data_IF_601289454032
#
_entry.id   IF_601289454032
#
_cell.length_a   1.000
_cell.length_b   1.000
_cell.length_c   1.000
_cell.angle_alpha   90.00
_cell.angle_beta   90.00
_cell.angle_gamma   90.00
#
_symmetry.space_group_name_H-M   'P 1'
#
loop_
_entity.id
_entity.type
_entity.pdbx_description
1 polymer ?
#
# COMPACT_ATOMS: atom_id res chain seq x y z
N UNK A 1 -0.29 11.06 9.40
CA UNK A 1 0.34 10.36 10.01
C UNK A 1 1.87 10.49 10.53
N UNK A 2 2.33 10.12 9.54
CA UNK A 2 3.89 10.27 9.85
C UNK A 2 4.90 11.39 10.30
N UNK A 3 4.82 12.28 9.76
CA UNK A 3 5.60 13.40 9.79
C UNK A 3 5.19 14.11 11.53
N UNK A 4 4.37 14.10 11.73
CA UNK A 4 3.75 14.30 12.83
C UNK A 4 3.46 13.58 14.18
N UNK A 5 2.61 12.76 13.77
CA UNK A 5 2.10 11.78 14.75
C UNK A 5 3.09 10.87 15.22
N UNK A 6 3.81 9.97 14.41
CA UNK A 6 4.54 9.15 14.28
C UNK A 6 6.36 10.03 14.83
N UNK A 7 6.34 10.70 13.97
CA UNK A 7 7.59 11.49 13.30
C UNK A 7 7.90 12.70 14.57
N UNK A 8 6.45 12.64 15.58
CA UNK A 8 7.21 14.05 16.64
C UNK A 8 6.51 13.37 18.11
N UNK A 9 4.81 12.72 17.99
CA UNK A 9 4.53 12.41 19.36
C UNK A 9 5.10 10.87 20.05
N UNK A 10 5.08 10.06 18.90
CA UNK A 10 5.95 8.74 19.23
C UNK A 10 7.53 8.72 19.04
N UNK A 11 8.44 10.08 18.74
CA UNK A 11 8.99 9.93 18.94
C UNK A 11 9.98 10.98 18.53
N UNK A 12 9.90 12.02 17.98
CA UNK A 12 10.88 13.09 17.79
C UNK A 12 12.28 13.32 16.95
N UNK A 13 12.73 14.64 16.88
CA UNK A 13 14.07 14.55 16.40
C UNK A 13 14.24 14.97 14.59
N UNK A 14 14.90 14.78 14.24
CA UNK A 14 14.63 14.57 12.70
C UNK A 14 13.52 14.92 11.59
N UNK A 15 12.95 13.52 12.44
CA UNK A 15 11.64 12.89 12.39
C UNK A 15 11.38 12.08 10.70
N UNK A 16 10.32 12.27 10.15
CA UNK A 16 10.13 11.00 9.39
C UNK A 16 9.54 11.93 7.77
N UNK A 17 10.47 12.71 7.45
CA UNK A 17 9.69 13.66 6.41
C UNK A 17 9.84 13.49 5.39
N UNK A 18 10.81 12.41 4.57
CA UNK A 18 11.08 12.12 3.17
C UNK A 18 10.18 10.11 3.22
N UNK A 19 10.01 9.52 4.49
CA UNK A 19 8.75 9.10 4.36
C UNK A 19 7.21 8.96 3.95
N UNK A 20 7.05 10.37 4.47
CA UNK A 20 5.89 10.50 4.05
C UNK A 20 5.72 11.69 2.59
N UNK A 21 6.80 12.48 2.31
CA UNK A 21 6.85 13.16 1.03
C UNK A 21 6.51 11.89 -0.24
N UNK A 22 6.99 10.77 -0.12
CA UNK A 22 6.80 9.56 -1.47
C UNK A 22 6.07 9.85 -1.64
N UNK A 23 4.73 9.84 -0.83
CA UNK A 23 3.44 9.43 -0.94
C UNK A 23 3.03 10.54 -1.47
N UNK A 24 3.48 11.77 -1.60
CA UNK A 24 2.81 13.19 -2.15
C UNK A 24 3.58 14.31 -3.19
N UNK A 25 5.12 13.50 -3.32
CA UNK A 25 5.95 14.48 -3.99
C UNK A 25 6.08 13.95 -5.54
N UNK A 26 6.53 14.57 -6.86
CA UNK A 26 7.04 13.86 -7.91
C UNK A 26 6.31 13.08 -8.54
N UNK A 27 4.95 12.78 -8.31
CA UNK A 27 3.86 12.67 -9.07
C UNK A 27 3.91 11.01 -9.00
N UNK A 28 4.30 10.60 -8.43
CA UNK A 28 5.27 8.95 -8.61
C UNK A 28 3.90 8.08 -7.86
N UNK A 29 3.38 8.72 -6.87
CA UNK A 29 2.16 7.60 -6.45
C UNK A 29 1.23 7.84 -7.13
N UNK A 30 0.74 9.27 -8.12
CA UNK A 30 0.27 9.46 -9.02
C UNK A 30 -0.18 9.02 -9.92
N UNK A 31 1.34 8.76 -10.86
CA UNK A 31 1.27 7.92 -12.26
C UNK A 31 0.52 6.14 -11.76
N UNK A 32 1.49 5.78 -10.63
CA UNK A 32 1.11 3.98 -10.59
C UNK A 32 -0.43 4.04 -10.35
N UNK A 33 -0.80 4.95 -9.43
CA UNK A 33 -2.68 5.39 -9.12
C UNK A 33 -3.21 5.53 -10.34
N UNK A 34 -3.05 6.04 -11.12
CA UNK A 34 -3.43 6.36 -12.49
C UNK A 34 -3.41 4.84 -13.13
N UNK A 35 -2.57 4.72 -13.82
CA UNK A 35 -2.32 3.02 -14.13
C UNK A 35 -3.24 1.80 -13.49
N UNK A 36 -2.94 1.65 -12.60
CA UNK A 36 -3.92 1.36 -12.08
C UNK A 36 -5.86 1.43 -11.49
N UNK A 37 -5.69 2.66 -11.96
CA UNK A 37 -7.19 3.22 -12.04
C UNK A 37 -7.69 2.78 -13.78
N UNK A 38 -6.77 3.17 -14.83
CA UNK A 38 -7.19 2.74 -15.67
C UNK A 38 -6.76 1.29 -16.23
N UNK A 39 -5.99 0.65 -15.95
CA UNK A 39 -6.08 -1.15 -16.21
C UNK A 39 -7.56 -1.55 -15.23
N UNK A 40 -8.05 -1.07 -14.46
CA UNK A 40 -9.44 -1.09 -13.57
C UNK A 40 -10.53 -1.26 -14.63
N UNK A 41 -10.48 0.04 -15.13
CA UNK A 41 -11.37 0.60 -16.05
C UNK A 41 -12.03 0.09 -17.01
N UNK A 42 -10.60 -0.39 -18.35
CA UNK A 42 -10.26 -1.18 -19.23
C UNK A 42 -10.88 -2.77 -19.39
N UNK A 43 -10.84 -3.34 -17.85
CA UNK A 43 -11.15 -4.74 -17.77
C UNK A 43 -12.29 -4.45 -16.96
N UNK A 44 -13.11 -4.01 -16.56
CA UNK A 44 -14.17 -4.06 -15.45
C UNK A 44 -15.36 -3.70 -16.21
N UNK A 45 -14.71 -2.34 -16.83
CA UNK A 45 -15.56 -1.77 -17.81
C UNK A 45 -16.38 -0.52 -17.10
N UNK A 46 -15.33 -0.07 -16.20
CA UNK A 46 -15.26 1.37 -15.45
C UNK A 46 -15.54 1.12 -13.93
N UNK A 47 -15.26 2.15 -12.67
CA UNK A 47 -15.30 2.01 -11.57
C UNK A 47 -16.32 1.58 -10.71
N UNK A 48 -15.99 0.77 -9.93
CA UNK A 48 -16.89 -0.15 -8.86
C UNK A 48 -17.53 -0.95 -9.44
N UNK A 49 -17.13 -1.43 -10.96
CA UNK A 49 -17.55 -2.83 -11.80
C UNK A 49 -17.31 -4.55 -11.26
N UNK A 50 -15.90 -4.04 -10.50
CA UNK A 50 -15.25 -5.66 -10.25
C UNK A 50 -16.36 -6.20 -9.18
N UNK A 51 -16.15 -7.56 -9.33
CA UNK A 51 -17.02 -8.23 -7.79
C UNK A 51 -16.20 -8.24 -6.33
N UNK A 52 -16.68 -7.87 -6.02
CA UNK A 52 -15.80 -7.57 -4.31
C UNK A 52 -15.51 -8.82 -3.76
N UNK A 53 -14.33 -9.40 -4.37
CA UNK A 53 -13.69 -10.77 -4.56
C UNK A 53 -12.56 -10.34 -4.09
N UNK A 54 -12.05 -11.42 -3.28
CA UNK A 54 -10.18 -11.96 -2.97
C UNK A 54 -9.53 -11.43 -4.26
N UNK A 55 -10.03 -12.74 -5.29
CA UNK A 55 -10.02 -12.56 -6.80
C UNK A 55 -9.69 -11.43 -7.55
N UNK A 56 -10.37 -10.50 -6.95
CA UNK A 56 -10.63 -8.99 -7.67
C UNK A 56 -9.16 -8.74 -7.48
N UNK A 57 -8.94 -8.31 -6.00
CA UNK A 57 -7.52 -7.87 -5.42
C UNK A 57 -6.65 -8.60 -5.84
N UNK A 58 -6.46 -9.82 -6.01
CA UNK A 58 -5.28 -10.66 -6.05
C UNK A 58 -4.88 -10.26 -7.88
N UNK A 59 -5.90 -9.60 -8.73
CA UNK A 59 -5.86 -9.62 -10.32
C UNK A 59 -5.29 -8.40 -9.99
N UNK A 60 -5.65 -7.02 -9.78
CA UNK A 60 -5.61 -5.48 -9.86
C UNK A 60 -4.35 -5.56 -8.80
N UNK A 61 -4.16 -5.75 -8.07
CA UNK A 61 -2.93 -5.71 -6.75
C UNK A 61 -1.79 -6.49 -7.42
N UNK A 62 -1.82 -7.31 -7.99
CA UNK A 62 -0.86 -8.00 -8.81
C UNK A 62 -0.12 -7.31 -10.05
N UNK A 63 -0.83 -6.64 -10.74
CA UNK A 63 -0.93 -6.16 -12.06
C UNK A 63 -0.12 -4.55 -11.65
N UNK A 64 -0.84 -3.87 -10.55
CA UNK A 64 -0.39 -2.90 -10.11
C UNK A 64 1.00 -2.72 -9.39
N UNK A 65 1.60 -3.67 -9.03
CA UNK A 65 2.85 -3.88 -8.06
C UNK A 65 3.71 -3.78 -9.03
N UNK A 66 3.36 -5.25 -10.25
CA UNK A 66 4.53 -5.40 -11.24
C UNK A 66 4.95 -4.21 -12.52
N UNK A 67 3.62 -3.37 -12.30
CA UNK A 67 3.76 -2.28 -12.92
C UNK A 67 5.23 -0.96 -12.33
N UNK A 68 4.88 -0.62 -11.17
CA UNK A 68 4.91 -0.13 -10.75
C UNK A 68 6.88 -0.58 -10.06
N UNK A 69 7.05 -2.18 -9.68
CA UNK A 69 8.20 -2.27 -9.81
C UNK A 69 9.21 -1.82 -11.30
N UNK A 70 8.70 -2.38 -11.75
CA UNK A 70 8.89 -2.25 -13.07
C UNK A 70 9.61 -0.41 -13.78
N UNK A 71 8.35 0.30 -13.26
CA UNK A 71 9.10 1.59 -13.03
C UNK A 71 9.96 1.82 -12.34
N UNK A 72 9.94 1.64 -11.10
CA UNK A 72 11.85 1.15 -10.13
C UNK A 72 12.43 0.94 -11.07
N UNK A 73 12.64 -0.07 -11.75
CA UNK A 73 13.92 -0.45 -12.44
C UNK A 73 14.04 -0.31 -13.88
N UNK A 74 12.88 0.19 -14.33
CA UNK A 74 13.17 0.74 -15.43
C UNK A 74 13.86 2.54 -15.68
N UNK A 75 13.95 3.13 -14.71
CA UNK A 75 13.59 4.37 -14.28
C UNK A 75 14.91 4.91 -13.01
N UNK A 76 16.27 4.73 -13.17
CA UNK A 76 17.36 4.64 -11.77
C UNK A 76 16.74 5.50 -11.24
N UNK A 77 16.49 6.57 -11.50
CA UNK A 77 16.67 8.27 -10.86
C UNK A 77 15.09 8.19 -9.92
N UNK A 78 14.27 6.97 -11.04
CA UNK A 78 13.02 7.13 -9.71
C UNK A 78 13.28 6.30 -8.41
N UNK A 79 14.08 4.93 -8.59
CA UNK A 79 14.90 4.21 -7.51
C UNK A 79 15.66 4.94 -7.02
N UNK A 80 16.74 5.94 -6.94
CA UNK A 80 17.31 6.68 -6.96
C UNK A 80 16.62 8.00 -5.45
N UNK A 81 15.37 8.73 -6.35
CA UNK A 81 15.01 9.73 -5.53
C UNK A 81 13.91 8.74 -4.30
N UNK A 82 12.97 7.62 -4.69
CA UNK A 82 12.46 7.11 -3.63
C UNK A 82 13.82 5.72 -3.12
N UNK A 83 15.06 6.22 -2.31
CA UNK A 83 16.13 5.43 -2.26
C UNK A 83 15.98 4.72 -1.22
N UNK A 84 14.76 4.51 -0.18
CA UNK A 84 14.45 4.45 0.92
C UNK A 84 13.44 2.77 0.47
N UNK A 85 13.47 1.77 1.05
CA UNK A 85 13.12 0.75 0.98
C UNK A 85 11.28 0.45 1.45
N UNK A 86 11.47 1.50 2.28
CA UNK A 86 9.64 1.61 2.76
C UNK A 86 9.31 2.49 2.28
N UNK A 87 9.73 3.32 1.38
CA UNK A 87 9.06 4.41 0.57
C UNK A 87 8.36 4.06 -0.46
N UNK A 88 9.24 3.05 -1.06
CA UNK A 88 8.76 2.08 -2.50
C UNK A 88 7.68 1.14 -2.26
N UNK A 89 7.96 0.62 -0.93
CA UNK A 89 6.74 -0.34 -0.61
C UNK A 89 5.79 0.58 0.05
N UNK A 90 5.74 1.38 0.67
CA UNK A 90 4.19 2.29 0.81
C UNK A 90 3.87 2.63 -0.84
N UNK A 91 4.62 2.83 -1.53
CA UNK A 91 4.13 3.74 -2.89
C UNK A 91 3.34 2.65 -3.64
N UNK A 92 4.03 1.43 -3.96
CA UNK A 92 3.48 0.08 -4.63
C UNK A 92 2.11 -0.04 -3.84
N UNK A 93 2.17 -0.29 -2.20
CA UNK A 93 0.97 -0.78 -1.62
C UNK A 93 -0.21 0.17 -2.11
N UNK A 94 -0.15 0.96 -2.00
CA UNK A 94 -0.60 2.23 -2.19
C UNK A 94 -1.62 2.16 -3.48
N UNK A 95 -0.75 2.12 -4.52
CA UNK A 95 -1.38 2.03 -5.84
C UNK A 95 -2.26 0.52 -5.91
N UNK A 96 -1.87 -0.59 -5.99
CA UNK A 96 -2.32 -1.96 -5.51
C UNK A 96 -3.62 -1.92 -4.55
N UNK A 97 -3.79 -1.12 -3.51
CA UNK A 97 -4.62 -1.02 -2.91
C UNK A 97 -6.09 0.00 -3.21
N UNK A 98 -5.13 1.27 -3.40
CA UNK A 98 -6.51 2.16 -4.67
C UNK A 98 -7.00 1.25 -5.43
N UNK A 99 -6.16 0.66 -6.75
CA UNK A 99 -6.77 -0.03 -7.71
C UNK A 99 -7.84 -0.75 -7.29
N UNK A 100 -7.58 -1.68 -6.45
CA UNK A 100 -8.40 -2.60 -6.36
C UNK A 100 -9.66 -2.59 -5.37
N UNK A 101 -9.64 -1.34 -4.70
CA UNK A 101 -10.75 -0.63 -3.87
C UNK A 101 -11.59 0.22 -4.77
N UNK A 102 -10.91 0.79 -5.64
CA UNK A 102 -11.68 1.64 -7.22
C UNK A 102 -12.57 0.62 -7.82
N UNK A 103 -11.86 -0.36 -7.67
CA UNK A 103 -12.58 -0.88 -9.15
C UNK A 103 -13.92 -2.27 -8.41
N UNK A 104 -13.33 -2.08 -7.59
CA UNK A 104 -14.44 -3.03 -6.26
C UNK A 104 -15.68 -2.31 -5.99
N UNK A 105 -15.45 -1.09 -5.57
CA UNK A 105 -16.15 -0.23 -4.77
C UNK A 105 -15.98 -0.56 -3.05
N UNK A 106 -15.28 -1.19 -2.73
CA UNK A 106 -15.11 -2.11 -1.35
C UNK A 106 -13.73 -1.70 -0.65
N UNK A 107 -13.32 -1.16 0.30
CA UNK A 107 -12.14 -0.64 1.08
C UNK A 107 -11.36 -1.93 1.56
N UNK A 108 -12.52 -2.67 2.34
CA UNK A 108 -11.74 -4.20 2.83
C UNK A 108 -11.09 -4.97 1.32
N UNK A 109 -11.36 -4.65 0.22
CA UNK A 109 -10.66 -5.62 -0.90
C UNK A 109 -9.22 -4.71 -1.55
N UNK A 110 -10.01 -3.37 -1.16
CA UNK A 110 -8.46 -2.52 -1.23
C UNK A 110 -7.36 -2.73 -0.17
N UNK A 111 -7.56 -3.15 0.97
CA UNK A 111 -6.95 -3.55 2.07
C UNK A 111 -5.83 -5.19 2.06
N UNK A 112 -6.89 -6.05 1.35
CA UNK A 112 -6.70 -7.07 0.84
C UNK A 112 -5.44 -7.14 -0.60
N UNK A 113 -5.58 -5.90 -0.91
CA UNK A 113 -4.72 -5.46 -2.19
C UNK A 113 -3.46 -4.68 -1.56
N UNK A 114 -3.72 -4.11 -0.79
CA UNK A 114 -2.10 -3.30 0.01
C UNK A 114 -1.23 -4.50 0.79
N UNK A 115 -1.97 -5.54 1.57
CA UNK A 115 -1.21 -6.73 1.72
C UNK A 115 -0.52 -7.84 0.71
N UNK A 116 -1.11 -8.16 -0.27
CA UNK A 116 -0.90 -8.29 -1.59
C UNK A 116 0.71 -7.95 -2.14
N UNK A 117 0.44 -6.86 -2.03
CA UNK A 117 1.69 -5.91 -3.08
C UNK A 117 2.58 -6.10 -1.65
N UNK A 118 2.40 -5.88 -0.66
CA UNK A 118 3.88 -6.18 0.66
C UNK A 118 4.35 -7.06 0.29
N UNK A 119 3.66 -8.45 0.09
CA UNK A 119 4.19 -9.55 -0.13
C UNK A 119 4.72 -9.97 -1.35
N UNK A 120 4.09 -9.66 -2.62
CA UNK A 120 5.26 -9.57 -4.13
C UNK A 120 6.44 -8.73 -3.56
N UNK A 121 6.46 -7.95 -3.72
CA UNK A 121 7.34 -6.96 -3.78
C UNK A 121 8.53 -7.29 -2.85
N UNK A 122 8.16 -8.26 -1.56
CA UNK A 122 9.21 -8.28 -0.77
C UNK A 122 9.92 -9.70 -1.80
N UNK A 123 9.33 -10.67 -2.22
CA UNK A 123 9.38 -11.84 -2.79
C UNK A 123 10.23 -11.42 -4.56
N UNK A 124 9.98 -10.08 -4.98
CA UNK A 124 10.42 -9.74 -6.04
C UNK A 124 12.11 -9.00 -6.07
N UNK A 125 11.88 -8.38 -4.59
CA UNK A 125 13.29 -7.54 -4.74
C UNK A 125 14.29 -8.35 -3.68
N UNK A 126 13.45 -9.51 -2.95
CA UNK A 126 14.42 -9.64 -1.63
C UNK A 126 14.38 -9.58 -0.33
N UNK A 127 13.68 -7.71 -0.75
CA UNK A 127 13.91 -6.66 0.40
C UNK A 127 12.53 -6.35 0.27
N UNK A 128 12.29 -5.52 1.50
CA UNK A 128 11.08 -4.68 1.57
C UNK A 128 11.12 -3.28 2.15
N UNK A 129 10.94 -3.05 3.74
CA UNK A 129 11.15 -1.85 4.02
C UNK A 129 11.91 -1.72 4.83
N UNK A 130 12.08 -0.71 5.95
CA UNK A 130 12.73 -1.09 7.31
C UNK A 130 12.81 -2.06 8.47
N UNK A 131 13.54 -1.97 9.54
CA UNK A 131 13.14 -3.54 10.52
C UNK A 131 12.06 -3.34 11.34
N UNK A 132 11.06 -4.34 10.86
CA UNK A 132 9.87 -4.38 11.64
C UNK A 132 8.74 -3.31 10.57
N UNK A 133 9.54 -2.92 9.73
CA UNK A 133 8.25 -2.43 8.90
C UNK A 133 7.07 -3.14 8.29
N UNK A 134 7.31 -4.43 7.78
CA UNK A 134 6.04 -5.39 7.73
C UNK A 134 5.66 -6.10 9.27
N UNK A 135 5.32 -5.78 9.71
CA UNK A 135 4.85 -5.59 11.57
C UNK A 135 3.33 -6.06 10.97
N UNK A 136 2.52 -4.76 10.32
CA UNK A 136 1.04 -5.17 9.92
C UNK A 136 0.98 -5.84 8.54
N UNK A 137 2.19 -5.86 7.76
CA UNK A 137 2.27 -6.49 6.49
C UNK A 137 1.79 -8.26 6.54
N UNK A 138 2.39 -8.55 7.45
CA UNK A 138 2.58 -9.96 7.93
C UNK A 138 1.43 -10.35 8.76
N UNK A 139 0.91 -9.51 9.65
CA UNK A 139 -0.76 -9.62 10.11
C UNK A 139 -1.28 -9.58 9.21
N UNK A 140 -1.53 -8.47 8.04
CA UNK A 140 -2.45 -7.90 7.21
C UNK A 140 -3.42 -9.16 6.45
N UNK A 141 -2.92 -10.29 6.52
CA UNK A 141 -3.40 -11.48 5.31
C UNK A 141 -4.32 -11.67 6.14
N UNK A 142 -4.31 -12.11 7.79
CA UNK A 142 -5.11 -12.80 8.56
C UNK A 142 -6.39 -11.72 8.90
N UNK A 143 -5.90 -10.61 9.34
CA UNK A 143 -6.79 -9.37 9.72
C UNK A 143 -7.43 -8.66 9.03
N UNK A 144 -7.71 -8.52 7.44
CA UNK A 144 -8.46 -7.77 7.03
C UNK A 144 -9.73 -8.41 7.12
N UNK A 145 -9.87 -10.14 6.90
CA UNK A 145 -11.75 -10.51 7.01
C UNK A 145 -12.37 -11.27 8.30
N UNK A 146 -10.55 -10.94 9.45
CA UNK A 146 -11.03 -11.16 10.94
C UNK A 146 -12.31 -10.80 11.36
N UNK A 147 -12.81 -12.04 12.25
CA UNK A 147 -14.05 -11.21 12.56
C UNK A 147 -13.40 -11.17 14.75
N UNK A 148 -12.62 -11.46 14.99
CA UNK A 148 -11.85 -11.40 16.43
C UNK A 148 -11.56 -9.84 16.45
N UNK A 149 -11.83 -10.03 18.60
CA UNK A 149 -11.78 -8.66 19.15
C UNK A 149 -10.76 -7.50 18.69
N UNK A 150 -9.65 -7.48 18.59
CA UNK A 150 -8.79 -6.37 18.19
C UNK A 150 -8.36 -6.55 16.64
N UNK A 151 -8.35 -7.92 16.03
CA UNK A 151 -7.91 -7.84 14.46
C UNK A 151 -8.85 -7.98 13.30
N UNK A 152 -10.40 -7.54 13.99
CA UNK A 152 -11.41 -7.18 13.06
C UNK A 152 -11.70 -5.76 12.85
N UNK A 153 -11.89 -5.15 12.06
CA UNK A 153 -12.70 -3.81 11.68
C UNK A 153 -12.28 -3.45 10.28
N UNK A 154 -13.59 -2.96 9.82
CA UNK A 154 -13.77 -2.53 8.88
C UNK A 154 -12.70 -1.01 8.17
N UNK A 155 -11.87 -1.18 7.44
CA UNK A 155 -10.96 -0.55 7.18
C UNK A 155 -11.33 1.15 7.45
N UNK A 156 -12.06 2.01 7.35
CA UNK A 156 -12.68 2.93 7.76
C UNK A 156 -12.64 3.55 8.96
N UNK A 157 -12.99 2.19 9.67
CA UNK A 157 -13.15 2.22 11.24
C UNK A 157 -11.91 1.80 11.92
N UNK A 158 -10.85 1.77 11.58
CA UNK A 158 -9.77 1.57 11.61
C UNK A 158 -8.48 2.99 12.06
N UNK A 159 -7.18 2.64 12.42
CA UNK A 159 -6.31 3.78 12.43
C UNK A 159 -5.21 3.72 13.54
N UNK A 160 -4.71 4.95 13.64
CA UNK A 160 -3.36 4.63 14.50
C UNK A 160 -3.39 3.98 15.51
N UNK A 161 -4.19 3.72 15.81
CA UNK A 161 -4.64 2.85 17.09
C UNK A 161 -5.02 1.50 17.13
N UNK A 162 -5.50 1.29 15.77
CA UNK A 162 -5.69 -0.46 15.30
C UNK A 162 -4.40 -1.09 15.55
N UNK A 163 -4.21 -2.59 16.16
CA UNK A 163 -3.51 -2.85 17.64
C UNK A 163 -2.02 -2.65 16.33
N UNK A 164 -2.15 -3.29 15.33
CA UNK A 164 -0.81 -3.45 14.48
C UNK A 164 -0.24 -2.34 13.62
N UNK A 165 -1.22 -1.14 13.38
CA UNK A 165 -0.57 0.32 12.77
C UNK A 165 -0.76 0.99 13.79
N UNK A 166 -0.17 0.91 15.04
CA UNK A 166 0.20 1.54 15.87
C UNK A 166 1.67 2.60 15.87
N UNK A 167 2.36 1.68 15.17
CA UNK A 167 4.26 1.83 15.41
C UNK A 167 4.78 2.28 14.31
N UNK A 168 4.36 1.98 12.72
CA UNK A 168 5.21 1.98 11.81
C UNK A 168 4.59 2.96 11.05
N UNK A 169 5.63 3.65 10.54
CA UNK A 169 5.69 4.70 9.15
C UNK A 169 5.47 3.91 7.55
#
# INVERSE_FOLDING_TARGET
YDQIWLGSYMSGGVGFTQYATAAYTNDVLDDFCYYAADYAVDKFGGFAKAPATVEAAKDIATEATLYGIEQYESFPTLLEDHFGGSQRASVLAACSGIGAGLATGHSQIGLAGWYLSMLLHKEAWGRLGFFGYDLQDQCGPTNVFSYQSDESNPVELRGANYPNYAMNV
#
